data_IF_164860067563
#
_entry.id   IF_164860067563
#
_cell.length_a   1.000
_cell.length_b   1.000
_cell.length_c   1.000
_cell.angle_alpha   90.00
_cell.angle_beta   90.00
_cell.angle_gamma   90.00
#
_symmetry.space_group_name_H-M   'P 1'
#
loop_
_entity.id
_entity.type
_entity.pdbx_description
1 polymer ?
#
# COMPACT_ATOMS: atom_id res chain seq x y z
N UNK A 1 43.72 -10.93 39.23
CA UNK A 1 42.01 -10.83 39.43
C UNK A 1 41.42 -9.92 38.43
N UNK A 2 41.27 -10.81 37.73
CA UNK A 2 39.72 -9.43 36.83
C UNK A 2 38.59 -10.64 36.74
N UNK A 3 37.96 -10.82 37.29
CA UNK A 3 36.44 -11.58 37.47
C UNK A 3 35.71 -10.44 36.35
N UNK A 4 35.50 -10.23 35.04
CA UNK A 4 34.58 -9.63 34.02
C UNK A 4 33.33 -9.85 34.92
N UNK A 5 32.55 -8.58 35.46
CA UNK A 5 31.63 -8.52 35.69
C UNK A 5 30.12 -9.11 34.53
N UNK A 6 29.94 -10.50 34.95
CA UNK A 6 28.47 -10.78 33.81
C UNK A 6 27.53 -9.78 33.72
N UNK A 7 26.98 -9.11 33.25
CA UNK A 7 26.03 -7.96 32.93
C UNK A 7 24.94 -8.44 33.09
N UNK A 8 24.13 -7.25 33.86
CA UNK A 8 22.80 -7.47 34.31
C UNK A 8 21.82 -8.11 32.70
N UNK A 9 22.69 -7.30 31.62
CA UNK A 9 22.15 -8.11 30.40
C UNK A 9 21.66 -9.98 30.20
N UNK A 10 23.30 -10.46 30.36
CA UNK A 10 23.09 -11.89 30.56
C UNK A 10 22.10 -12.26 31.39
N UNK A 11 21.81 -12.22 32.83
CA UNK A 11 20.63 -12.58 33.11
C UNK A 11 19.46 -12.60 32.77
N UNK A 12 19.08 -11.11 32.38
CA UNK A 12 18.17 -11.08 31.30
C UNK A 12 17.55 -12.22 30.36
N UNK A 13 18.74 -12.37 29.61
CA UNK A 13 18.64 -13.17 28.52
C UNK A 13 18.22 -14.73 29.02
N UNK A 14 19.20 -15.47 30.05
CA UNK A 14 18.83 -16.56 30.61
C UNK A 14 17.51 -16.75 31.20
N UNK A 15 17.24 -15.85 31.47
CA UNK A 15 15.46 -16.08 31.99
C UNK A 15 14.67 -15.98 31.37
N UNK A 16 14.84 -15.35 30.23
CA UNK A 16 13.99 -14.96 28.83
C UNK A 16 14.10 -16.82 28.12
N UNK A 17 15.16 -16.95 27.91
CA UNK A 17 15.21 -18.49 27.48
C UNK A 17 15.00 -19.75 28.42
N UNK A 18 14.78 -19.73 29.78
CA UNK A 18 14.47 -20.43 30.69
C UNK A 18 12.58 -20.17 31.03
N UNK A 19 12.51 -18.95 30.90
CA UNK A 19 11.06 -19.16 30.44
C UNK A 19 10.14 -19.84 29.38
N UNK A 20 11.07 -19.37 28.37
CA UNK A 20 10.42 -19.75 27.48
C UNK A 20 10.32 -21.41 27.25
N UNK A 21 11.36 -21.87 27.52
CA UNK A 21 11.76 -23.66 27.82
C UNK A 21 10.42 -24.06 28.43
N UNK A 22 10.30 -23.18 29.72
CA UNK A 22 9.20 -23.75 30.52
C UNK A 22 7.85 -23.87 30.17
N UNK A 23 7.56 -22.93 29.44
CA UNK A 23 6.51 -22.39 28.63
C UNK A 23 6.48 -23.86 27.50
N UNK A 24 7.34 -24.06 26.87
CA UNK A 24 7.22 -24.97 26.01
C UNK A 24 6.63 -26.42 26.32
N UNK A 25 7.51 -26.61 27.10
CA UNK A 25 7.14 -28.11 28.51
C UNK A 25 5.67 -28.02 28.84
N UNK A 26 5.32 -27.05 29.35
CA UNK A 26 3.89 -26.93 29.79
C UNK A 26 2.99 -27.29 28.62
N UNK A 27 3.21 -26.60 27.23
CA UNK A 27 2.33 -26.38 26.17
C UNK A 27 2.33 -27.89 25.21
N UNK A 28 3.68 -28.49 25.64
CA UNK A 28 3.86 -30.15 25.12
C UNK A 28 3.08 -31.17 26.25
N UNK A 29 3.24 -30.63 27.20
CA UNK A 29 2.32 -31.45 28.13
C UNK A 29 1.03 -31.67 28.05
N UNK A 30 0.82 -30.15 28.47
CA UNK A 30 -0.90 -29.91 27.90
C UNK A 30 -1.89 -29.87 26.62
N UNK A 31 -1.07 -29.59 25.36
CA UNK A 31 -1.94 -29.77 24.17
C UNK A 31 -1.20 -30.90 23.12
N UNK A 32 -0.35 -31.82 23.80
CA UNK A 32 -0.06 -33.35 23.32
C UNK A 32 -1.59 -33.96 23.29
N UNK A 33 -2.39 -34.38 24.77
CA UNK A 33 -3.05 -34.96 24.84
C UNK A 33 -4.79 -34.54 24.34
N UNK A 34 -4.54 -33.29 24.23
CA UNK A 34 -5.68 -32.50 23.88
C UNK A 34 -5.67 -32.83 22.24
N UNK A 35 -4.29 -32.65 21.37
CA UNK A 35 -4.63 -33.34 20.38
C UNK A 35 -4.58 -34.44 19.81
N UNK A 36 -4.19 -35.30 20.41
CA UNK A 36 -4.12 -36.84 20.54
C UNK A 36 -6.14 -36.83 20.60
N UNK A 37 -6.87 -36.58 21.34
CA UNK A 37 -8.35 -36.47 21.13
C UNK A 37 -8.66 -35.97 19.88
N UNK A 38 -8.53 -35.08 19.52
CA UNK A 38 -8.97 -33.94 18.49
C UNK A 38 -8.42 -35.07 17.06
N UNK A 39 -6.96 -35.36 16.64
CA UNK A 39 -6.80 -36.26 15.83
C UNK A 39 -7.19 -37.76 16.19
N UNK A 40 -7.91 -38.50 16.82
CA UNK A 40 -8.97 -39.79 16.92
C UNK A 40 -10.19 -38.79 16.76
N UNK A 41 -10.81 -37.86 16.74
CA UNK A 41 -12.10 -37.24 16.60
C UNK A 41 -12.31 -37.21 15.08
N UNK A 42 -10.96 -36.26 14.70
CA UNK A 42 -11.30 -35.95 12.96
C UNK A 42 -10.78 -37.26 12.35
N UNK A 43 -10.09 -38.03 12.94
CA UNK A 43 -9.36 -39.31 12.00
C UNK A 43 -8.34 -38.42 11.21
N UNK A 44 -7.56 -37.66 11.93
CA UNK A 44 -6.28 -36.51 11.18
C UNK A 44 -5.38 -37.67 12.34
N UNK A 45 -4.05 -37.37 10.45
CA UNK A 45 -2.98 -37.76 11.50
C UNK A 45 -1.75 -37.02 11.36
N UNK A 46 -0.54 -37.32 12.06
CA UNK A 46 0.43 -36.09 12.14
C UNK A 46 0.80 -35.75 10.23
N UNK A 47 1.07 -36.96 9.69
CA UNK A 47 0.64 -36.14 7.96
C UNK A 47 0.26 -35.90 7.88
N UNK A 48 -1.60 -35.62 7.73
CA UNK A 48 -1.88 -34.65 7.60
C UNK A 48 -1.79 -33.28 7.92
N UNK A 49 -1.68 -32.81 9.09
CA UNK A 49 -0.92 -32.05 9.59
C UNK A 49 0.11 -31.15 8.93
N UNK A 50 1.02 -32.09 8.58
CA UNK A 50 2.04 -31.27 7.45
C UNK A 50 1.53 -31.16 6.72
N UNK A 51 0.67 -31.74 5.66
CA UNK A 51 0.11 -31.19 4.66
C UNK A 51 -0.94 -30.35 4.83
N UNK A 52 -1.56 -30.18 5.73
CA UNK A 52 -2.10 -28.94 6.04
C UNK A 52 -1.31 -27.38 6.39
N UNK A 53 -0.02 -28.01 6.74
CA UNK A 53 0.79 -26.60 6.96
C UNK A 53 1.06 -26.28 5.66
N UNK A 54 1.31 -26.79 4.84
CA UNK A 54 2.26 -26.91 3.42
C UNK A 54 1.24 -26.48 2.56
N UNK A 55 -0.53 -26.92 2.62
CA UNK A 55 -1.23 -26.28 2.06
C UNK A 55 -1.73 -24.96 2.19
N UNK A 56 -1.56 -24.61 3.47
CA UNK A 56 -2.02 -23.04 4.05
C UNK A 56 -0.94 -22.34 3.70
N UNK A 57 0.63 -22.60 3.83
CA UNK A 57 2.01 -21.75 3.10
C UNK A 57 1.72 -21.29 1.68
N UNK A 58 1.35 -22.27 0.62
CA UNK A 58 1.01 -22.54 -0.13
C UNK A 58 -0.04 -21.46 -0.42
N UNK A 59 -1.39 -21.23 -0.12
CA UNK A 59 -2.88 -20.32 0.71
C UNK A 59 -2.08 -19.00 0.50
N UNK A 60 -1.28 -18.92 1.46
CA UNK A 60 -1.23 -17.53 2.15
C UNK A 60 0.10 -16.94 1.42
N UNK A 61 0.93 -17.66 0.43
CA UNK A 61 1.96 -17.29 -0.50
C UNK A 61 0.99 -16.46 -1.93
N UNK A 62 -0.02 -17.74 -2.54
CA UNK A 62 -0.96 -17.20 -3.70
C UNK A 62 -1.17 -15.61 -2.91
N UNK A 63 -2.05 -15.91 -1.88
CA UNK A 63 -2.49 -14.41 -1.34
C UNK A 63 -1.65 -12.88 -1.46
N UNK A 64 -0.51 -13.42 -1.07
CA UNK A 64 0.68 -12.77 -1.14
C UNK A 64 0.78 -11.83 -2.90
N UNK A 65 1.01 -12.82 -3.61
CA UNK A 65 1.48 -13.06 -5.16
C UNK A 65 -0.10 -12.11 -5.56
N UNK A 66 -0.98 -12.27 -4.87
CA UNK A 66 -2.48 -11.54 -5.65
C UNK A 66 -2.19 -10.39 -5.58
N UNK A 67 -1.73 -10.17 -3.89
CA UNK A 67 -1.94 -8.06 -3.14
C UNK A 67 -0.73 -8.03 -3.94
N UNK A 68 0.02 -8.45 -4.55
CA UNK A 68 1.44 -7.48 -5.20
C UNK A 68 0.88 -7.36 -7.16
N UNK A 69 0.36 -8.56 -7.14
CA UNK A 69 -0.79 -8.22 -8.77
C UNK A 69 -1.37 -7.19 -8.43
N UNK A 70 -2.50 -6.97 -8.09
CA UNK A 70 -2.98 -6.03 -7.79
C UNK A 70 -2.89 -4.43 -7.59
N UNK A 71 -1.59 -4.18 -6.69
CA UNK A 71 -0.95 -3.50 -6.49
C UNK A 71 -0.59 -2.97 -7.63
N UNK A 72 0.44 -3.45 -8.80
CA UNK A 72 0.77 -3.24 -9.51
C UNK A 72 -0.12 -2.79 -10.34
N UNK A 73 -1.08 -2.92 -10.61
CA UNK A 73 -2.45 -2.93 -11.34
C UNK A 73 -3.30 -1.43 -10.83
N UNK A 74 -3.27 -1.13 -9.84
CA UNK A 74 -3.68 0.17 -9.22
C UNK A 74 -2.28 0.99 -9.50
N UNK A 75 -0.88 0.92 -9.12
CA UNK A 75 0.00 1.84 -9.40
C UNK A 75 0.16 2.58 -11.05
N UNK A 76 -0.16 1.26 -11.95
CA UNK A 76 -0.29 1.39 -13.20
C UNK A 76 -1.26 2.56 -13.48
N UNK A 77 -2.71 1.96 -13.19
CA UNK A 77 -3.91 2.80 -13.58
C UNK A 77 -3.91 4.51 -12.95
N UNK A 78 -3.28 4.49 -11.29
CA UNK A 78 -2.87 5.83 -10.83
C UNK A 78 -2.06 6.67 -12.12
N UNK A 79 -1.18 6.25 -12.64
CA UNK A 79 -0.34 6.73 -13.26
C UNK A 79 -1.00 7.01 -14.75
N UNK A 80 -1.79 6.07 -15.75
CA UNK A 80 -2.57 6.61 -16.82
C UNK A 80 -3.23 7.36 -16.69
N UNK A 81 -3.78 7.61 -15.34
CA UNK A 81 -4.95 8.89 -15.29
C UNK A 81 -4.04 9.70 -14.78
N UNK A 82 -2.88 9.79 -13.88
CA UNK A 82 -2.02 11.19 -13.79
C UNK A 82 -1.78 11.93 -15.42
N UNK A 83 -1.12 10.99 -16.26
CA UNK A 83 -0.59 11.54 -17.69
C UNK A 83 -1.14 11.74 -18.19
N UNK A 84 -2.53 11.35 -18.13
CA UNK A 84 -3.60 11.83 -19.01
C UNK A 84 -4.62 13.49 -18.50
N UNK A 85 -4.54 13.74 -16.88
CA UNK A 85 -3.98 14.84 -16.75
C UNK A 85 -3.32 15.91 -17.19
N UNK A 86 -2.06 15.29 -17.09
CA UNK A 86 -1.26 16.39 -17.72
C UNK A 86 -1.42 16.89 -18.92
N UNK A 87 -1.82 15.54 -20.06
CA UNK A 87 -1.69 16.00 -21.38
C UNK A 87 -3.02 16.58 -21.47
N UNK A 88 -4.09 16.53 -20.93
CA UNK A 88 -5.03 17.73 -21.22
C UNK A 88 -4.67 18.93 -20.78
N UNK A 89 -3.90 19.08 -19.38
CA UNK A 89 -3.36 20.57 -19.48
C UNK A 89 -2.32 21.04 -20.40
N UNK A 90 -1.42 20.22 -20.49
CA UNK A 90 -0.66 20.46 -21.86
C UNK A 90 -1.19 21.45 -23.30
N UNK A 91 -2.41 20.39 -23.34
CA UNK A 91 -3.19 20.78 -24.56
C UNK A 91 -3.99 22.05 -24.42
N UNK A 92 -4.38 22.70 -23.20
CA UNK A 92 -5.01 23.80 -22.86
C UNK A 92 -4.11 24.72 -23.37
N UNK A 93 -3.21 24.49 -22.44
CA UNK A 93 -1.83 25.61 -22.79
C UNK A 93 -1.14 25.51 -24.53
N UNK A 94 -1.36 24.60 -25.03
CA UNK A 94 -0.81 24.73 -26.20
C UNK A 94 -1.76 25.11 -27.01
N UNK A 95 -3.49 25.18 -26.73
CA UNK A 95 -4.21 25.48 -27.02
C UNK A 95 -4.30 26.93 -26.83
N UNK A 96 -4.33 27.84 -25.95
CA UNK A 96 -3.78 29.54 -25.65
C UNK A 96 -2.79 30.03 -26.31
N UNK A 97 -1.79 29.28 -26.07
CA UNK A 97 -0.89 29.39 -27.04
C UNK A 97 -0.69 29.81 -28.61
N UNK A 98 -1.38 29.36 -29.36
CA UNK A 98 -1.64 29.15 -30.39
C UNK A 98 -2.74 30.20 -30.47
N UNK A 99 -3.95 30.88 -29.47
CA UNK A 99 -4.57 31.86 -29.71
C UNK A 99 -3.69 33.32 -29.37
N UNK A 100 -2.42 33.07 -28.81
CA UNK A 100 -1.67 34.08 -28.32
C UNK A 100 -1.75 35.40 -29.61
N UNK A 101 -1.57 35.61 -30.86
CA UNK A 101 -1.20 36.43 -31.63
C UNK A 101 -3.03 37.11 -31.99
N UNK A 102 -3.96 36.03 -31.70
CA UNK A 102 -5.23 37.00 -31.49
C UNK A 102 -5.67 37.88 -30.25
N UNK A 103 -4.76 36.84 -29.04
CA UNK A 103 -5.31 37.69 -27.94
C UNK A 103 -4.42 38.77 -27.66
N UNK A 104 -3.29 39.34 -28.57
CA UNK A 104 -2.47 40.66 -28.32
C UNK A 104 -3.28 41.34 -29.18
N UNK A 105 -3.59 41.04 -30.21
CA UNK A 105 -4.80 42.38 -31.22
C UNK A 105 -5.70 42.42 -31.20
N UNK A 106 -6.82 41.21 -30.46
CA UNK A 106 -8.30 41.64 -29.54
C UNK A 106 -8.23 42.00 -28.37
N UNK A 107 -7.89 41.33 -27.57
CA UNK A 107 -7.28 41.23 -25.99
C UNK A 107 -6.94 41.75 -25.18
N UNK A 108 -5.58 42.69 -26.02
CA UNK A 108 -4.54 43.59 -25.64
C UNK A 108 -3.81 43.11 -24.62
N UNK A 109 -3.13 42.08 -25.07
CA UNK A 109 -2.85 41.63 -24.17
C UNK A 109 -0.75 42.12 -24.19
N UNK A 110 -0.79 42.60 -23.03
CA UNK A 110 0.65 43.04 -22.31
C UNK A 110 1.92 42.24 -22.20
N UNK A 111 2.78 42.22 -21.99
CA UNK A 111 4.67 41.81 -22.10
C UNK A 111 4.09 40.55 -20.97
N UNK A 112 3.53 41.18 -19.63
CA UNK A 112 3.14 40.04 -19.18
C UNK A 112 2.40 38.39 -18.75
N UNK A 113 1.39 39.07 -19.62
CA UNK A 113 0.30 38.18 -19.80
C UNK A 113 1.31 37.03 -21.07
N UNK A 114 1.70 37.54 -22.28
CA UNK A 114 2.72 36.86 -22.84
C UNK A 114 3.33 36.48 -22.45
N UNK A 115 3.96 36.42 -21.70
CA UNK A 115 4.91 35.73 -20.71
C UNK A 115 4.88 34.52 -20.25
N UNK A 116 3.64 34.99 -19.14
CA UNK A 116 2.63 34.15 -18.53
C UNK A 116 2.49 32.77 -19.28
N UNK A 117 1.45 33.13 -20.89
CA UNK A 117 1.20 32.27 -21.46
C UNK A 117 2.45 30.83 -22.12
N UNK A 118 3.40 31.30 -22.42
CA UNK A 118 4.16 31.39 -22.59
C UNK A 118 5.10 30.65 -21.51
N UNK A 119 4.99 30.83 -20.93
CA UNK A 119 5.82 29.97 -19.48
C UNK A 119 4.88 28.83 -19.36
N UNK A 120 3.23 29.01 -19.46
CA UNK A 120 2.63 27.78 -18.83
C UNK A 120 2.49 27.05 -20.06
N UNK A 121 2.67 27.20 -21.18
CA UNK A 121 2.76 25.98 -22.22
C UNK A 121 4.37 25.63 -22.10
N UNK A 122 5.19 26.12 -21.93
CA UNK A 122 6.34 25.32 -21.82
C UNK A 122 6.53 24.25 -20.19
N UNK A 123 5.78 24.86 -19.40
CA UNK A 123 6.18 24.28 -17.83
C UNK A 123 4.83 22.99 -18.22
N UNK A 124 4.27 23.10 -18.53
CA UNK A 124 2.78 21.83 -19.23
C UNK A 124 3.26 20.89 -19.90
N UNK A 125 3.94 21.58 -21.03
CA UNK A 125 4.67 20.44 -21.78
C UNK A 125 5.47 19.79 -21.09
N UNK A 126 6.51 20.25 -20.32
CA UNK A 126 7.71 19.20 -19.39
C UNK A 126 7.07 18.66 -18.22
N UNK A 127 6.08 19.12 -18.25
CA UNK A 127 5.49 18.42 -16.91
C UNK A 127 5.07 16.99 -17.08
N UNK A 128 4.26 17.35 -18.15
CA UNK A 128 3.91 15.79 -19.30
C UNK A 128 4.72 14.73 -20.17
N UNK A 129 5.53 15.98 -20.58
CA UNK A 129 6.91 15.10 -21.02
C UNK A 129 7.38 13.69 -19.81
N UNK A 130 7.83 14.82 -18.57
CA UNK A 130 8.33 13.79 -17.25
C UNK A 130 7.58 12.83 -17.23
N UNK A 131 6.44 13.24 -17.08
CA UNK A 131 5.30 12.20 -16.70
C UNK A 131 4.68 10.85 -17.52
N UNK A 132 5.02 11.35 -18.88
CA UNK A 132 5.28 9.99 -19.75
C UNK A 132 6.51 9.34 -19.91
N UNK A 133 7.38 9.93 -20.10
CA UNK A 133 8.40 8.86 -19.14
C UNK A 133 8.42 8.31 -17.88
N UNK A 134 7.80 8.20 -16.78
CA UNK A 134 7.96 7.80 -15.81
C UNK A 134 6.98 7.06 -16.24
N UNK A 135 5.66 6.92 -16.80
CA UNK A 135 4.49 5.63 -17.56
C UNK A 135 5.60 4.59 -18.69
N UNK A 136 6.75 5.17 -19.50
CA UNK A 136 7.48 4.34 -20.49
C UNK A 136 8.06 3.51 -19.31
N UNK A 137 8.61 4.13 -18.57
CA UNK A 137 9.44 2.81 -17.37
C UNK A 137 8.78 2.29 -16.35
N UNK A 138 7.56 3.02 -16.34
CA UNK A 138 6.87 1.82 -15.43
C UNK A 138 6.34 0.06 -16.02
N UNK A 139 5.90 0.76 -17.37
CA UNK A 139 5.56 -0.18 -18.66
C UNK A 139 6.95 -1.18 -18.67
N UNK A 140 7.78 -0.88 -18.54
CA UNK A 140 9.15 -1.56 -19.30
C UNK A 140 9.67 -2.30 -18.38
N UNK A 141 9.38 -1.66 -16.86
CA UNK A 141 9.70 -2.46 -15.61
C UNK A 141 8.70 -3.58 -15.12
N UNK A 142 7.53 -3.41 -15.66
CA UNK A 142 5.98 -4.67 -15.30
C UNK A 142 6.03 -4.96 -16.63
N UNK A 143 6.55 -4.75 -18.07
CA UNK A 143 6.71 -6.41 -18.78
C UNK A 143 4.56 -5.99 -19.34
N UNK A 144 4.27 -4.68 -19.32
CA UNK A 144 2.85 -4.58 -19.79
C UNK A 144 3.41 -3.76 -21.37
N UNK A 145 3.03 -4.74 -22.27
CA UNK A 145 2.84 -5.20 -23.23
C UNK A 145 1.63 -3.78 -24.38
N UNK A 146 0.33 -4.12 -23.34
CA UNK A 146 -0.79 -4.03 -24.12
C UNK A 146 -0.82 -2.42 -23.13
N UNK A 147 -1.04 -1.25 -23.91
CA UNK A 147 -2.19 0.11 -23.27
C UNK A 147 -3.49 0.03 -22.48
N UNK A 148 -3.87 0.20 -21.69
CA UNK A 148 -5.28 -0.19 -20.91
C UNK A 148 -5.81 1.21 -21.53
N UNK A 149 -6.65 0.90 -22.29
CA UNK A 149 -7.64 1.73 -23.21
C UNK A 149 -8.85 2.55 -22.06
N UNK A 150 -9.40 3.16 -21.91
CA UNK A 150 -10.55 3.62 -21.36
C UNK A 150 -11.60 2.90 -20.70
N UNK A 151 -11.93 2.42 -22.40
CA UNK A 151 -13.26 1.58 -22.49
C UNK A 151 -13.16 0.36 -22.28
N UNK A 152 -11.63 -0.34 -22.37
CA UNK A 152 -11.54 -2.16 -21.70
C UNK A 152 -11.70 -2.41 -20.48
N UNK A 153 -12.35 -3.61 -20.49
CA UNK A 153 -12.72 -3.95 -19.55
C UNK A 153 -11.44 -4.08 -17.83
N UNK A 154 -10.22 -4.48 -18.21
CA UNK A 154 -9.48 -4.29 -17.45
C UNK A 154 -8.96 -3.11 -16.58
N UNK A 155 -9.31 -2.25 -17.80
CA UNK A 155 -9.13 -0.14 -16.89
C UNK A 155 -10.21 -0.53 -15.84
N UNK A 156 -11.40 -0.56 -16.92
CA UNK A 156 -12.82 -0.12 -15.60
C UNK A 156 -12.90 -1.33 -14.81
N UNK A 157 -12.07 -2.61 -14.82
CA UNK A 157 -12.04 -3.37 -13.72
C UNK A 157 -11.15 -3.32 -12.50
N UNK A 158 -9.98 -2.37 -12.98
CA UNK A 158 -8.86 -1.92 -12.31
C UNK A 158 -9.37 -0.26 -11.53
N UNK A 159 -10.07 0.36 -12.39
CA UNK A 159 -10.64 1.34 -11.42
C UNK A 159 -11.81 1.24 -10.36
N UNK A 160 -12.87 -0.27 -10.35
CA UNK A 160 -13.00 -0.53 -9.27
C UNK A 160 -12.80 -1.02 -8.52
N UNK A 161 -10.96 -1.83 -8.44
CA UNK A 161 -10.27 -2.02 -7.42
C UNK A 161 -9.75 -0.86 -6.71
N UNK A 162 -9.35 0.05 -7.41
CA UNK A 162 -8.64 1.17 -7.07
C UNK A 162 -9.97 2.15 -6.61
N UNK A 163 -11.10 2.25 -6.20
CA UNK A 163 -11.71 3.30 -5.60
C UNK A 163 -12.24 2.03 -4.26
N UNK A 164 -12.31 0.54 -4.16
CA UNK A 164 -12.50 -0.04 -3.21
C UNK A 164 -11.45 0.07 -2.35
N UNK A 165 -10.59 0.19 -2.52
CA UNK A 165 -8.71 0.06 -2.12
C UNK A 165 -8.75 1.22 -1.41
N UNK A 166 -8.97 2.64 -1.51
CA UNK A 166 -9.35 4.13 -1.27
C UNK A 166 -10.35 4.23 -0.25
N UNK A 167 -11.64 3.21 -0.87
CA UNK A 167 -12.43 3.74 0.54
C UNK A 167 -12.03 2.46 2.01
N UNK A 168 -11.21 1.39 1.77
CA UNK A 168 -10.70 0.24 2.91
C UNK A 168 -10.09 1.36 3.35
N UNK A 169 -8.86 1.47 2.66
CA UNK A 169 -7.78 2.75 3.47
C UNK A 169 -8.18 3.72 4.09
N UNK A 170 -8.95 4.63 3.71
CA UNK A 170 -9.66 5.59 3.93
C UNK A 170 -10.71 4.77 5.58
N UNK A 171 -11.01 4.09 5.95
CA UNK A 171 -11.79 2.93 6.59
C UNK A 171 -10.33 2.86 7.67
N UNK A 172 -10.15 2.04 7.28
CA UNK A 172 -8.40 1.72 8.20
C UNK A 172 -8.10 2.62 8.85
N UNK A 173 -7.77 4.05 8.16
CA UNK A 173 -7.29 5.45 8.86
C UNK A 173 -8.33 6.07 10.02
N UNK A 174 -9.52 5.43 9.71
CA UNK A 174 -10.39 5.96 10.94
C UNK A 174 -10.26 5.25 11.99
N UNK A 175 -10.36 3.91 11.28
CA UNK A 175 -10.08 2.96 13.05
C UNK A 175 -8.73 3.09 13.57
N UNK A 176 -7.71 3.26 12.89
CA UNK A 176 -6.74 3.23 13.32
C UNK A 176 -6.60 4.90 14.83
N UNK A 177 -6.86 5.50 14.01
CA UNK A 177 -7.57 7.16 14.60
C UNK A 177 -8.42 7.14 16.05
N UNK A 178 -9.72 6.10 15.86
CA UNK A 178 -10.66 5.79 16.64
C UNK A 178 -9.71 5.37 18.28
N UNK A 179 -8.63 3.98 17.38
CA UNK A 179 -7.69 3.26 18.32
C UNK A 179 -7.54 3.89 19.10
N UNK A 180 -6.17 4.82 18.49
CA UNK A 180 -5.29 5.91 19.28
C UNK A 180 -6.29 6.60 20.10
N UNK A 181 -7.00 7.34 19.84
CA UNK A 181 -8.10 8.01 20.98
C UNK A 181 -8.77 7.21 21.84
N UNK A 182 -8.81 5.91 21.70
CA UNK A 182 -9.49 5.25 23.00
C UNK A 182 -8.22 4.98 24.23
N UNK A 183 -6.87 5.01 23.55
CA UNK A 183 -5.78 4.81 23.86
C UNK A 183 -5.15 6.15 25.01
N UNK A 184 -5.59 7.33 24.34
CA UNK A 184 -5.01 8.25 24.74
C UNK A 184 -6.19 8.83 25.95
N UNK A 185 -7.49 8.62 26.17
CA UNK A 185 -8.57 8.46 27.09
C UNK A 185 -8.41 7.63 28.34
N UNK A 186 -8.12 6.59 27.73
CA UNK A 186 -7.40 4.94 29.25
C UNK A 186 -6.07 6.03 29.78
N UNK A 187 -4.68 6.45 28.97
CA UNK A 187 -4.05 6.73 29.42
C UNK A 187 -3.80 8.17 30.88
N UNK A 188 -5.35 9.01 30.09
CA UNK A 188 -5.35 10.02 31.06
C UNK A 188 -6.37 9.66 31.82
N UNK A 189 -6.69 8.29 32.25
CA UNK A 189 -7.99 8.12 33.66
C UNK A 189 -9.18 8.47 33.19
N UNK A 190 -9.42 8.87 32.41
CA UNK A 190 -10.57 9.43 32.23
C UNK A 190 -11.72 8.40 31.85
N UNK A 191 -11.56 7.20 31.87
CA UNK A 191 -12.30 5.78 31.76
C UNK A 191 -13.20 5.88 33.28
N UNK A 192 -13.89 6.74 33.00
CA UNK A 192 -15.21 7.30 34.11
C UNK A 192 -15.63 8.52 34.42
N UNK A 193 -15.58 9.56 33.58
CA UNK A 193 -15.99 10.62 33.61
C UNK A 193 -17.12 10.98 32.69
N UNK A 194 -18.00 10.28 32.57
CA UNK A 194 -19.12 10.39 31.57
C UNK A 194 -20.71 10.22 33.21
N UNK A 195 -20.78 11.61 33.52
CA UNK A 195 -22.44 11.37 33.55
C UNK A 195 -22.99 12.42 33.05
#
# INVERSE_FOLDING_TARGET
>A
MYTKGVGLEDFKECNFIFQNYRQALNRITSDTPQLAALSAKLKTTGTDYKAYLQAEREHLQALQLEAEMVQKAMDYLELLMKTEGFKKESNLAANEYKKLDYNIINNGYQKKEIQAVCTCYRTTFMCYKVQEEELTHYKEEHDIDTCWLPDSTVYKEAQKLLVKHSYRHSVDHLERLIVQRLFELTKLGMNGVGK
#
